data_IF_289712465906
#
_entry.id   IF_289712465906
#
_cell.length_a   1.000
_cell.length_b   1.000
_cell.length_c   1.000
_cell.angle_alpha   90.00
_cell.angle_beta   90.00
_cell.angle_gamma   90.00
#
_symmetry.space_group_name_H-M   'P 1'
#
loop_
_entity.id
_entity.type
_entity.pdbx_description
1 polymer ?
#
# COMPACT_ATOMS: atom_id res chain seq x y z
N UNK A 1 38.89 16.70 -45.01
CA UNK A 1 38.12 17.42 -44.32
C UNK A 1 37.06 17.01 -44.06
N UNK A 2 36.63 15.59 -43.28
CA UNK A 2 35.55 14.65 -43.21
C UNK A 2 35.24 14.21 -41.43
N UNK A 3 36.27 14.24 -40.94
CA UNK A 3 36.67 13.67 -39.47
C UNK A 3 36.17 14.17 -38.22
N UNK A 4 35.56 15.67 -38.79
CA UNK A 4 35.15 16.69 -37.55
C UNK A 4 33.85 17.29 -37.49
N UNK A 5 33.00 16.36 -38.21
CA UNK A 5 31.47 16.94 -37.65
C UNK A 5 30.67 15.22 -37.11
N UNK A 6 31.71 14.06 -36.99
CA UNK A 6 31.29 13.05 -36.05
C UNK A 6 31.40 13.32 -34.57
N UNK A 7 32.02 14.11 -34.67
CA UNK A 7 32.98 14.32 -33.22
C UNK A 7 31.87 15.07 -32.57
N UNK A 8 31.33 16.21 -33.18
CA UNK A 8 29.96 17.13 -32.29
C UNK A 8 28.39 16.53 -32.09
N UNK A 9 28.83 15.56 -32.95
CA UNK A 9 26.85 14.73 -33.38
C UNK A 9 26.91 13.79 -31.92
N UNK A 10 27.64 13.08 -31.52
CA UNK A 10 27.58 12.04 -30.31
C UNK A 10 27.90 12.85 -28.87
N UNK A 11 28.47 14.09 -28.83
CA UNK A 11 28.97 14.80 -27.82
C UNK A 11 26.85 15.59 -27.35
N UNK A 12 26.16 15.95 -28.78
CA UNK A 12 25.11 16.46 -27.63
C UNK A 12 23.61 15.42 -27.44
N UNK A 13 23.93 13.72 -27.94
CA UNK A 13 23.57 13.11 -27.09
C UNK A 13 23.18 12.75 -25.93
N UNK A 14 24.51 12.89 -25.01
CA UNK A 14 24.53 12.57 -23.53
C UNK A 14 24.48 13.84 -22.81
N UNK A 15 24.16 15.00 -24.04
CA UNK A 15 23.49 16.32 -22.94
C UNK A 15 21.79 16.49 -22.79
N UNK A 16 21.38 15.49 -22.91
CA UNK A 16 20.05 14.86 -23.04
C UNK A 16 19.65 14.77 -21.24
N UNK A 17 20.73 14.53 -20.31
CA UNK A 17 20.36 14.33 -18.81
C UNK A 17 19.03 15.23 -18.78
N UNK A 18 17.90 15.30 -19.07
CA UNK A 18 16.49 16.08 -18.38
C UNK A 18 17.43 16.71 -16.89
N UNK A 19 17.75 17.39 -16.99
CA UNK A 19 17.98 18.50 -15.77
C UNK A 19 16.28 18.26 -15.14
N UNK A 20 16.11 17.41 -14.16
CA UNK A 20 14.83 17.35 -13.05
C UNK A 20 15.04 18.20 -12.34
N UNK A 21 14.22 19.96 -12.52
CA UNK A 21 14.64 20.75 -11.57
C UNK A 21 14.47 19.99 -10.12
N UNK A 22 14.97 20.35 -9.05
CA UNK A 22 15.23 19.82 -7.90
C UNK A 22 13.68 19.90 -7.38
N UNK A 23 13.35 19.42 -6.91
CA UNK A 23 12.29 19.48 -5.80
C UNK A 23 12.71 19.28 -4.41
N UNK A 24 13.99 19.64 -3.88
CA UNK A 24 14.46 19.73 -2.39
C UNK A 24 13.42 20.58 -1.67
N UNK A 25 12.80 21.32 -1.57
CA UNK A 25 12.08 22.09 -1.42
C UNK A 25 10.55 21.75 -1.21
N UNK A 26 10.28 20.77 -1.84
CA UNK A 26 8.82 20.28 -1.68
C UNK A 26 8.63 18.83 -0.86
N UNK A 27 7.29 19.14 -0.45
CA UNK A 27 7.06 17.89 0.06
C UNK A 27 7.78 16.50 0.35
N UNK A 28 7.49 15.86 1.62
CA UNK A 28 8.43 14.75 1.19
C UNK A 28 7.59 13.75 0.50
N UNK A 29 6.30 14.04 -0.01
CA UNK A 29 5.73 13.20 -0.85
C UNK A 29 6.05 13.91 -2.83
N UNK A 30 6.07 14.22 -2.61
CA UNK A 30 6.63 14.93 -3.73
C UNK A 30 8.08 14.76 -4.25
N UNK A 31 8.94 14.71 -3.20
CA UNK A 31 10.32 14.41 -2.87
C UNK A 31 10.39 12.83 -3.34
N UNK A 32 9.50 11.91 -2.69
CA UNK A 32 9.30 10.46 -2.94
C UNK A 32 9.15 10.28 -4.53
N UNK A 33 8.08 10.85 -4.77
CA UNK A 33 7.69 10.73 -6.53
C UNK A 33 8.95 11.20 -7.31
N UNK A 34 9.92 11.75 -7.13
CA UNK A 34 11.12 11.85 -8.05
C UNK A 34 11.99 11.11 -7.26
N UNK A 35 12.13 10.79 -6.54
CA UNK A 35 13.32 9.72 -6.14
C UNK A 35 12.80 8.69 -6.88
N UNK A 36 11.38 7.63 -6.59
CA UNK A 36 11.13 6.55 -7.23
C UNK A 36 11.10 7.19 -8.66
N UNK A 37 10.72 8.49 -9.50
CA UNK A 37 11.05 8.64 -11.07
C UNK A 37 12.80 8.01 -11.52
N UNK A 38 13.89 8.54 -10.10
CA UNK A 38 14.69 8.69 -10.69
C UNK A 38 15.09 7.04 -10.82
N UNK A 39 14.93 6.36 -9.56
CA UNK A 39 15.27 4.98 -9.56
C UNK A 39 14.33 3.94 -10.49
N UNK A 40 13.43 4.34 -11.42
CA UNK A 40 13.33 3.51 -12.48
C UNK A 40 13.60 3.78 -14.24
N UNK A 41 14.09 5.76 -13.99
CA UNK A 41 14.80 5.79 -15.40
C UNK A 41 16.20 5.36 -14.90
N UNK A 42 17.22 5.23 -13.70
CA UNK A 42 18.37 4.72 -14.16
C UNK A 42 18.67 3.44 -13.39
N UNK A 43 17.40 2.77 -12.87
CA UNK A 43 17.97 1.50 -12.09
C UNK A 43 17.15 0.48 -12.73
N UNK A 44 15.92 0.55 -13.50
CA UNK A 44 14.61 -0.10 -13.77
C UNK A 44 14.18 -0.75 -12.66
N UNK A 45 14.24 0.35 -11.46
CA UNK A 45 13.25 -0.56 -10.49
C UNK A 45 11.70 -0.03 -10.63
N UNK A 46 10.95 -1.17 -10.61
CA UNK A 46 9.29 -1.32 -11.16
C UNK A 46 8.56 -0.88 -10.16
N UNK A 47 8.77 -1.23 -8.53
CA UNK A 47 8.43 -1.02 -7.65
C UNK A 47 9.11 -0.57 -6.75
N UNK A 48 8.28 0.52 -6.09
CA UNK A 48 9.24 1.34 -4.75
C UNK A 48 8.15 1.56 -3.87
N UNK A 49 7.73 0.42 -2.10
CA UNK A 49 6.48 0.46 -1.18
C UNK A 49 7.63 0.89 -0.23
N UNK A 50 6.72 1.95 0.82
CA UNK A 50 7.84 2.27 2.09
C UNK A 50 6.69 1.48 3.02
N UNK A 51 7.73 1.13 3.67
CA UNK A 51 7.24 0.10 5.10
C UNK A 51 6.18 -1.35 4.43
N UNK A 52 6.40 -2.19 3.35
CA UNK A 52 5.48 -3.32 3.49
C UNK A 52 5.29 -4.08 4.45
N UNK A 53 3.79 -4.49 4.45
CA UNK A 53 3.78 -5.32 5.50
C UNK A 53 3.83 -4.99 6.59
N UNK A 54 3.83 -3.67 7.28
CA UNK A 54 3.77 -3.32 8.31
C UNK A 54 2.33 -3.01 8.92
N UNK A 55 2.17 -3.67 9.72
CA UNK A 55 0.76 -3.79 10.87
C UNK A 55 0.18 -2.75 11.42
N UNK A 56 1.21 -2.67 12.07
CA UNK A 56 0.89 -1.27 13.23
C UNK A 56 1.31 0.01 13.24
N UNK A 57 0.14 0.55 11.82
CA UNK A 57 0.26 1.94 11.37
C UNK A 57 -0.53 2.70 12.17
N UNK A 58 0.10 3.54 12.79
CA UNK A 58 -0.53 4.39 14.34
C UNK A 58 -1.75 5.61 13.45
N UNK A 59 -1.79 6.28 14.41
CA UNK A 59 -2.69 7.52 13.78
C UNK A 59 -2.08 8.10 12.70
N UNK A 60 -2.58 8.63 11.74
CA UNK A 60 -2.54 9.53 10.73
C UNK A 60 -1.07 10.48 10.71
N UNK A 61 -1.16 10.82 11.59
CA UNK A 61 -0.09 11.42 12.54
C UNK A 61 1.13 11.08 12.66
N UNK A 62 0.70 9.57 13.15
CA UNK A 62 2.39 8.90 13.20
C UNK A 62 2.90 8.14 11.81
N UNK A 63 2.09 8.04 11.02
CA UNK A 63 2.53 7.43 9.60
C UNK A 63 3.54 8.64 8.92
N UNK A 64 3.44 9.95 9.03
CA UNK A 64 4.13 11.32 8.60
C UNK A 64 6.08 10.57 8.85
N UNK A 65 6.23 10.44 9.88
CA UNK A 65 7.39 10.08 10.05
C UNK A 65 7.47 8.73 9.34
N UNK A 66 7.14 7.78 9.30
CA UNK A 66 7.10 6.88 8.28
C UNK A 66 7.44 7.27 6.98
N UNK A 67 6.69 7.99 6.61
CA UNK A 67 7.20 8.92 4.98
C UNK A 67 8.08 9.11 5.12
N UNK A 68 8.77 9.87 5.88
CA UNK A 68 10.05 10.70 5.98
C UNK A 68 11.30 9.73 6.18
N UNK A 69 11.32 8.44 7.00
CA UNK A 69 11.93 7.77 6.82
C UNK A 69 12.07 6.77 5.36
N UNK A 70 10.85 6.40 4.83
CA UNK A 70 11.23 6.00 3.53
C UNK A 70 11.60 6.69 2.81
N UNK A 71 11.47 8.24 2.77
CA UNK A 71 12.00 8.99 1.89
C UNK A 71 13.58 8.51 1.88
N UNK A 72 14.41 8.91 3.01
CA UNK A 72 15.78 8.41 3.79
C UNK A 72 16.07 7.28 3.37
N UNK A 73 15.56 6.00 3.56
CA UNK A 73 15.84 4.89 2.65
C UNK A 73 15.85 4.75 1.28
N UNK A 74 15.20 5.43 0.59
CA UNK A 74 15.21 5.73 -0.84
C UNK A 74 16.57 6.14 -1.32
N UNK A 75 16.59 7.44 -0.59
CA UNK A 75 17.84 8.45 -0.61
C UNK A 75 19.11 7.48 -1.04
N UNK A 76 19.35 6.67 0.43
CA UNK A 76 20.47 5.82 0.26
C UNK A 76 20.31 5.00 -0.53
N UNK A 77 19.38 3.82 -1.00
CA UNK A 77 19.14 3.48 -1.68
C UNK A 77 19.74 3.74 -3.09
N UNK A 78 19.15 4.61 -3.76
CA UNK A 78 19.80 5.68 -4.91
C UNK A 78 20.96 5.34 -4.83
N UNK A 79 21.72 5.93 -4.04
CA UNK A 79 22.88 6.18 -3.85
C UNK A 79 24.35 5.04 -3.91
N UNK A 80 23.25 3.63 -3.10
CA UNK A 80 23.93 2.47 -2.73
C UNK A 80 23.89 2.07 -4.62
N UNK A 81 22.72 2.15 -5.09
CA UNK A 81 22.81 1.12 -6.53
C UNK A 81 23.55 2.16 -7.81
N UNK A 82 24.73 3.53 -7.09
CA UNK A 82 25.68 4.06 -7.62
C UNK A 82 26.63 3.12 -7.83
N UNK A 83 27.15 2.69 -6.58
CA UNK A 83 27.74 2.14 -6.16
C UNK A 83 28.35 0.50 -6.14
N UNK A 84 26.96 0.13 -6.59
CA UNK A 84 26.97 -1.50 -6.62
C UNK A 84 27.16 -2.09 -7.82
N UNK A 85 27.38 -3.37 -8.05
CA UNK A 85 27.75 -4.26 -9.01
C UNK A 85 26.62 -4.48 -9.70
N UNK A 86 25.26 -4.78 -8.71
CA UNK A 86 24.66 -5.24 -9.86
C UNK A 86 23.10 -4.77 -9.14
N UNK A 87 22.20 -3.89 -9.86
CA UNK A 87 21.08 -3.51 -9.28
C UNK A 87 19.83 -3.73 -9.81
N UNK A 88 19.98 -5.43 -10.24
CA UNK A 88 18.78 -5.42 -11.29
C UNK A 88 17.60 -6.14 -10.50
N UNK A 89 17.64 -5.75 -8.99
CA UNK A 89 15.95 -5.87 -8.40
C UNK A 89 14.90 -5.02 -8.80
N UNK A 90 13.82 -5.55 -9.11
CA UNK A 90 12.72 -4.50 -9.50
C UNK A 90 11.91 -4.21 -8.93
N UNK A 91 11.71 -5.17 -7.79
CA UNK A 91 10.83 -4.71 -6.56
C UNK A 91 11.39 -4.22 -5.25
N UNK A 92 11.62 -3.47 -4.42
CA UNK A 92 12.40 -2.68 -3.32
C UNK A 92 10.96 -2.44 -2.72
N UNK A 93 11.49 -2.38 -1.08
CA UNK A 93 10.61 -2.63 0.16
C UNK A 93 11.44 -1.63 0.59
N UNK A 94 11.15 -0.19 1.35
CA UNK A 94 12.37 0.41 2.57
C UNK A 94 11.40 -0.17 3.77
N UNK A 95 12.32 -0.67 4.49
CA UNK A 95 11.40 -1.40 5.52
C UNK A 95 12.22 -1.10 7.14
N UNK A 96 12.32 -1.85 8.11
CA UNK A 96 12.91 -2.23 9.04
C UNK A 96 13.67 -3.30 9.48
N UNK A 97 13.88 -4.16 8.25
CA UNK A 97 14.63 -5.14 8.11
C UNK A 97 15.41 -5.50 6.53
N UNK A 98 16.53 -5.94 6.38
CA UNK A 98 16.96 -6.81 4.72
C UNK A 98 16.22 -7.95 4.95
N UNK A 99 16.32 -8.15 3.54
CA UNK A 99 15.45 -9.49 3.01
C UNK A 99 14.90 -9.31 1.83
N UNK A 100 15.95 -10.74 1.17
CA UNK A 100 15.45 -11.31 -0.12
C UNK A 100 14.26 -12.06 -0.03
N UNK A 101 12.99 -12.24 -1.15
CA UNK A 101 12.07 -12.94 -1.06
C UNK A 101 11.88 -12.72 -2.51
N UNK A 102 10.67 -13.61 -2.93
CA UNK A 102 9.97 -13.41 -4.42
C UNK A 102 10.27 -14.04 -5.13
N UNK A 103 11.65 -15.13 -5.03
CA UNK A 103 12.74 -15.46 -6.12
C UNK A 103 13.69 -14.29 -6.60
N UNK A 104 13.98 -13.79 -5.74
CA UNK A 104 15.24 -12.70 -5.85
C UNK A 104 14.95 -11.64 -5.93
N UNK A 105 13.81 -11.53 -7.21
CA UNK A 105 13.49 -10.06 -7.50
C UNK A 105 13.07 -9.42 -6.82
N UNK A 106 12.81 -9.64 -5.72
CA UNK A 106 12.15 -8.51 -4.28
C UNK A 106 13.37 -8.70 -2.98
N UNK A 107 13.04 -7.20 -2.82
CA UNK A 107 13.76 -6.73 -1.91
C UNK A 107 13.43 -6.00 -0.57
N UNK A 108 13.95 -6.07 0.76
CA UNK A 108 13.61 -5.17 1.80
C UNK A 108 15.06 -4.27 2.11
N UNK A 109 14.47 -3.53 2.19
CA UNK A 109 15.76 -2.39 2.76
C UNK A 109 15.83 -1.55 3.99
N UNK A 110 16.44 -1.62 5.10
CA UNK A 110 15.95 -1.07 6.32
C UNK A 110 16.12 0.53 5.88
N UNK A 111 15.23 1.51 6.31
CA UNK A 111 14.92 2.87 6.08
C UNK A 111 16.28 3.60 6.55
N UNK A 112 16.85 3.09 7.90
CA UNK A 112 18.21 3.59 8.89
C UNK A 112 19.68 3.13 8.54
N UNK A 113 19.32 1.46 7.37
CA UNK A 113 20.78 1.50 6.96
C UNK A 113 22.00 2.28 6.45
N UNK A 114 22.93 2.44 6.93
CA UNK A 114 23.86 2.95 6.29
C UNK A 114 24.53 2.57 4.94
N UNK A 115 25.04 3.34 4.20
CA UNK A 115 25.19 3.05 2.72
C UNK A 115 25.52 2.14 2.48
N UNK A 116 27.00 2.03 3.22
CA UNK A 116 27.97 0.91 2.92
C UNK A 116 27.27 -0.79 3.10
N UNK A 117 26.39 -0.98 4.21
CA UNK A 117 25.37 -2.04 4.53
C UNK A 117 24.97 -2.06 3.42
N UNK A 118 23.95 -1.41 3.05
CA UNK A 118 22.99 -1.54 1.76
C UNK A 118 24.09 -2.17 0.59
N UNK A 119 24.92 -1.40 0.13
CA UNK A 119 25.98 -2.09 -1.14
C UNK A 119 26.56 -3.04 -0.62
N UNK A 120 26.67 -4.00 0.56
CA UNK A 120 27.23 -5.03 0.56
C UNK A 120 26.07 -5.74 0.48
N UNK A 121 24.90 -5.14 0.85
CA UNK A 121 23.58 -6.43 0.91
C UNK A 121 23.28 -6.64 -0.53
N UNK A 122 23.20 -5.10 -1.39
CA UNK A 122 23.07 -5.94 -3.09
C UNK A 122 23.99 -6.63 -3.95
N UNK A 123 25.22 -6.91 -3.42
CA UNK A 123 26.37 -7.41 -3.88
C UNK A 123 26.33 -8.66 -3.78
N UNK A 124 25.98 -9.27 -2.08
CA UNK A 124 26.04 -10.52 -2.09
C UNK A 124 24.89 -10.93 -2.43
N UNK A 125 24.88 -11.35 -3.88
CA UNK A 125 24.16 -12.36 -4.48
C UNK A 125 24.22 -13.23 -4.92
N UNK A 126 23.20 -14.30 -4.57
CA UNK A 126 23.12 -15.71 -5.20
C UNK A 126 23.56 -15.86 -6.69
N UNK A 127 24.93 -16.83 -7.25
CA UNK A 127 24.86 -16.43 -8.19
C UNK A 127 23.76 -16.88 -9.46
N UNK A 128 23.79 -16.14 -10.58
CA UNK A 128 22.97 -16.51 -11.58
C UNK A 128 22.29 -18.45 -11.70
N UNK A 129 23.41 -19.29 -11.68
CA UNK A 129 23.46 -20.75 -11.44
C UNK A 129 22.96 -21.68 -10.03
N UNK A 130 23.31 -20.90 -9.26
CA UNK A 130 22.23 -20.81 -7.90
C UNK A 130 21.09 -20.40 -7.69
N UNK A 131 20.87 -19.65 -8.52
CA UNK A 131 19.26 -18.85 -8.19
C UNK A 131 18.72 -19.82 -9.22
N UNK A 132 19.28 -20.25 -10.41
CA UNK A 132 18.08 -21.37 -11.42
C UNK A 132 18.23 -22.63 -10.60
N UNK A 133 18.67 -22.93 -9.65
CA UNK A 133 18.93 -24.31 -9.28
C UNK A 133 17.97 -24.38 -7.90
N UNK A 134 18.00 -22.94 -7.31
CA UNK A 134 16.78 -23.28 -6.29
C UNK A 134 15.77 -22.82 -7.45
N UNK A 135 15.15 -22.08 -7.99
CA UNK A 135 14.39 -22.08 -8.95
C UNK A 135 13.55 -23.84 -9.44
N UNK A 136 14.53 -23.77 -9.63
CA UNK A 136 14.34 -25.39 -10.59
C UNK A 136 13.49 -26.30 -9.38
N UNK A 137 14.20 -26.02 -7.99
CA UNK A 137 14.35 -27.51 -6.59
C UNK A 137 12.64 -26.75 -6.18
N UNK A 138 12.65 -25.19 -6.48
CA UNK A 138 11.23 -24.83 -6.18
C UNK A 138 9.90 -25.23 -7.48
N UNK A 139 10.13 -25.32 -8.47
CA UNK A 139 9.43 -25.68 -9.57
C UNK A 139 9.33 -27.47 -9.40
N UNK A 140 10.24 -28.62 -9.18
CA UNK A 140 9.43 -29.58 -8.93
C UNK A 140 8.47 -30.06 -7.34
N UNK A 141 9.61 -29.20 -5.74
CA UNK A 141 8.40 -28.88 -5.30
C UNK A 141 6.70 -28.50 -5.52
N UNK A 142 6.66 -27.50 -6.55
CA UNK A 142 5.23 -27.19 -6.98
C UNK A 142 4.76 -27.83 -7.29
N UNK A 143 5.06 -28.84 -7.98
CA UNK A 143 4.71 -30.21 -8.89
C UNK A 143 4.05 -31.06 -7.88
N UNK A 144 4.88 -31.55 -6.97
CA UNK A 144 4.69 -32.49 -6.61
C UNK A 144 4.12 -31.87 -4.92
N UNK A 145 3.54 -30.88 -4.63
CA UNK A 145 2.66 -30.34 -4.17
C UNK A 145 1.30 -30.81 -4.98
N UNK A 146 0.60 -29.63 -6.11
CA UNK A 146 -0.23 -30.18 -6.93
C UNK A 146 -0.96 -31.46 -7.40
N UNK A 147 0.04 -32.28 -7.55
CA UNK A 147 -0.18 -33.43 -7.53
C UNK A 147 -0.39 -34.79 -6.55
N UNK A 148 0.13 -34.04 -5.36
CA UNK A 148 -0.27 -35.10 -3.88
C UNK A 148 -1.26 -33.94 -3.24
N UNK A 149 -1.69 -32.85 -3.50
CA UNK A 149 -2.34 -32.52 -2.42
C UNK A 149 -3.97 -31.50 -3.40
N UNK A 150 -3.86 -31.40 -4.82
CA UNK A 150 -4.67 -31.19 -5.33
C UNK A 150 -5.19 -29.63 -5.29
N UNK A 151 -4.45 -28.74 -4.87
CA UNK A 151 -4.91 -27.87 -4.68
C UNK A 151 -4.58 -26.54 -5.70
N UNK A 152 -5.87 -25.23 -5.94
CA UNK A 152 -5.44 -24.69 -7.34
C UNK A 152 -4.35 -23.74 -7.21
N UNK A 153 -4.13 -22.93 -5.80
CA UNK A 153 -3.56 -22.04 -5.78
C UNK A 153 -2.15 -22.06 -4.43
N UNK A 154 -1.07 -22.42 -4.47
CA UNK A 154 -0.11 -21.94 -3.23
C UNK A 154 0.90 -21.47 -3.50
N UNK A 155 1.27 -20.50 -2.67
CA UNK A 155 2.65 -19.62 -2.99
C UNK A 155 2.65 -19.11 -1.07
N UNK A 156 3.91 -18.40 -0.98
CA UNK A 156 4.99 -18.08 -0.34
C UNK A 156 4.42 -16.44 0.11
N UNK A 157 4.28 -15.88 0.82
CA UNK A 157 4.05 -14.37 1.53
C UNK A 157 5.46 -14.08 1.18
N UNK A 158 5.19 -12.88 0.54
CA UNK A 158 6.92 -12.03 0.20
C UNK A 158 7.20 -11.36 2.26
N UNK A 159 6.72 -11.42 2.76
CA UNK A 159 7.17 -11.54 4.11
C UNK A 159 8.71 -12.18 4.69
N UNK A 160 8.56 -13.32 4.01
CA UNK A 160 9.00 -14.46 4.46
C UNK A 160 10.45 -14.18 3.15
N UNK A 161 11.82 -14.89 3.69
CA UNK A 161 12.56 -15.17 3.13
C UNK A 161 12.55 -16.14 1.78
N UNK A 162 13.35 -16.57 0.71
CA UNK A 162 13.43 -17.52 0.06
C UNK A 162 13.92 -18.57 0.53
N UNK A 163 14.56 -18.77 1.40
CA UNK A 163 14.82 -20.26 2.33
C UNK A 163 13.65 -20.46 3.26
N UNK A 164 13.27 -19.75 3.71
CA UNK A 164 11.91 -20.19 4.55
C UNK A 164 11.11 -20.32 3.75
N UNK A 165 10.35 -19.57 2.91
CA UNK A 165 9.46 -20.07 1.44
C UNK A 165 10.09 -21.64 0.87
N UNK A 166 11.50 -21.79 1.15
CA UNK A 166 12.10 -23.43 -0.10
C UNK A 166 11.73 -24.13 1.58
N UNK A 167 12.02 -24.23 2.52
CA UNK A 167 11.60 -24.91 3.90
C UNK A 167 10.27 -25.12 3.56
N UNK A 168 9.23 -24.23 3.73
CA UNK A 168 7.81 -24.43 3.85
C UNK A 168 7.50 -25.34 2.65
N UNK A 169 7.75 -24.94 1.41
CA UNK A 169 7.49 -25.97 0.45
C UNK A 169 7.93 -27.99 0.36
N UNK A 170 8.81 -28.01 1.05
CA UNK A 170 9.36 -28.93 1.62
C UNK A 170 8.70 -29.90 2.55
N UNK A 171 8.15 -29.26 3.66
CA UNK A 171 7.38 -29.60 4.40
C UNK A 171 5.88 -29.56 3.69
N UNK A 172 5.67 -28.93 2.69
CA UNK A 172 4.41 -29.14 2.50
C UNK A 172 3.89 -30.11 1.28
N UNK A 173 5.50 -30.73 1.17
CA UNK A 173 5.54 -31.24 -0.04
C UNK A 173 5.74 -33.22 0.22
N UNK A 174 5.78 -33.25 1.94
CA UNK A 174 6.35 -33.97 2.31
C UNK A 174 4.82 -34.53 3.27
N UNK A 175 3.63 -33.79 2.58
CA UNK A 175 1.95 -34.35 3.23
C UNK A 175 1.81 -35.35 2.77
N UNK A 176 1.13 -36.05 3.34
CA UNK A 176 0.62 -37.17 2.90
C UNK A 176 -1.13 -36.93 3.19
N UNK A 177 -2.07 -36.85 2.12
CA UNK A 177 -3.51 -37.00 2.72
C UNK A 177 -4.35 -38.70 2.33
N UNK A 178 -5.26 -38.88 3.31
CA UNK A 178 -6.17 -39.95 2.76
C UNK A 178 -6.25 -40.07 1.35
N UNK A 179 -6.38 -41.29 0.76
CA UNK A 179 -6.72 -41.57 -0.64
C UNK A 179 -7.97 -41.47 -1.20
N UNK A 180 -9.10 -41.75 0.24
CA UNK A 180 -10.41 -41.55 0.26
C UNK A 180 -10.63 -39.61 0.29
N UNK A 181 -9.83 -38.84 -0.03
CA UNK A 181 -10.04 -37.48 0.22
C UNK A 181 -10.08 -36.74 -1.26
N UNK A 182 -10.88 -36.96 -2.20
CA UNK A 182 -11.32 -36.56 -3.34
C UNK A 182 -10.63 -35.44 -3.59
N UNK A 183 -10.68 -34.02 -2.73
CA UNK A 183 -10.42 -32.97 -3.07
C UNK A 183 -10.32 -31.74 -1.02
N UNK A 184 -9.36 -31.45 -1.00
CA UNK A 184 -9.53 -30.75 0.21
C UNK A 184 -9.82 -29.73 0.31
N UNK A 185 -10.71 -29.02 -0.62
CA UNK A 185 -11.91 -27.57 -0.59
C UNK A 185 -10.76 -26.36 -0.78
N UNK A 186 -9.71 -26.66 0.07
CA UNK A 186 -9.00 -25.28 0.06
C UNK A 186 -8.85 -25.06 -1.33
N UNK A 187 -8.86 -23.87 -1.96
CA UNK A 187 -8.71 -23.07 -3.11
C UNK A 187 -7.55 -22.34 -3.53
N UNK A 188 -6.78 -21.93 -2.11
CA UNK A 188 -5.50 -21.49 -1.51
C UNK A 188 -4.68 -21.51 -0.55
N UNK A 189 -3.16 -21.82 -0.62
CA UNK A 189 -2.61 -21.54 0.80
C UNK A 189 -1.45 -20.88 0.59
N UNK A 190 -1.38 -20.23 1.55
CA UNK A 190 -0.40 -19.12 1.93
C UNK A 190 0.84 -20.01 2.56
N UNK A 191 1.87 -19.78 2.49
CA UNK A 191 2.79 -20.04 3.22
C UNK A 191 3.79 -18.70 3.95
N UNK A 192 3.21 -18.63 5.46
CA UNK A 192 4.18 -17.34 5.73
C UNK A 192 4.50 -17.61 7.03
N UNK A 193 4.69 -16.27 7.78
CA UNK A 193 5.96 -16.32 9.57
C UNK A 193 4.85 -17.37 10.36
N UNK A 194 3.54 -17.11 10.70
CA UNK A 194 3.41 -17.76 11.65
C UNK A 194 1.56 -18.29 10.94
N UNK A 195 0.96 -18.84 11.52
CA UNK A 195 -0.80 -19.13 11.69
C UNK A 195 -1.21 -17.82 11.37
N UNK A 196 -2.15 -17.58 10.95
CA UNK A 196 -3.16 -16.34 10.85
C UNK A 196 -4.49 -17.05 10.31
N UNK A 197 -5.62 -16.38 10.99
CA UNK A 197 -6.74 -17.07 10.22
C UNK A 197 -6.69 -16.11 8.92
N UNK A 198 -7.42 -16.97 8.15
CA UNK A 198 -7.49 -16.33 6.56
C UNK A 198 -8.93 -15.23 6.65
N UNK A 199 -8.52 -14.48 6.04
CA UNK A 199 -9.95 -13.78 4.95
C UNK A 199 -10.97 -14.14 3.94
N UNK A 200 -11.00 -15.61 3.91
CA UNK A 200 -11.86 -16.00 3.16
C UNK A 200 -11.97 -17.32 3.41
N UNK A 201 -13.24 -17.97 3.18
CA UNK A 201 -13.42 -19.23 3.40
C UNK A 201 -13.04 -20.58 2.86
N UNK A 202 -12.24 -20.17 1.58
CA UNK A 202 -11.30 -21.61 0.74
C UNK A 202 -9.64 -21.02 0.77
N UNK A 203 -9.28 -20.13 1.63
CA UNK A 203 -7.54 -20.09 2.11
C UNK A 203 -7.30 -20.53 3.50
N UNK A 204 -5.70 -21.27 3.17
CA UNK A 204 -5.06 -21.76 4.28
C UNK A 204 -4.04 -21.04 4.73
N UNK A 205 -4.20 -20.45 5.64
CA UNK A 205 -2.50 -19.92 6.19
C UNK A 205 -1.34 -20.78 6.69
N UNK A 206 -0.55 -21.18 6.35
CA UNK A 206 0.59 -22.08 6.85
C UNK A 206 1.35 -21.48 7.41
N UNK A 207 1.96 -21.71 8.42
CA UNK A 207 3.59 -21.49 8.84
C UNK A 207 4.94 -21.96 8.09
N UNK A 208 6.17 -20.98 7.06
CA UNK A 208 6.80 -21.86 6.75
C UNK A 208 7.59 -23.17 7.24
N UNK A 209 7.63 -23.12 9.10
CA UNK A 209 8.48 -23.50 10.18
C UNK A 209 7.10 -25.13 10.23
N UNK A 210 6.40 -24.97 9.99
CA UNK A 210 5.32 -25.97 10.42
C UNK A 210 5.84 -27.76 9.78
N UNK A 211 5.40 -28.09 10.90
CA UNK A 211 5.84 -29.69 11.17
C UNK A 211 4.84 -30.20 9.43
N UNK A 212 5.36 -31.49 8.62
CA UNK A 212 4.69 -32.02 7.89
C UNK A 212 3.16 -32.93 8.68
N UNK A 213 3.13 -32.63 10.00
CA UNK A 213 2.12 -33.46 10.39
C UNK A 213 1.15 -32.81 10.91
N UNK A 214 1.64 -31.23 11.14
CA UNK A 214 1.10 -29.96 11.72
C UNK A 214 0.12 -29.32 10.46
N UNK A 215 0.88 -29.69 9.39
CA UNK A 215 0.11 -28.99 8.00
C UNK A 215 -1.43 -29.82 7.61
N UNK A 216 -0.73 -31.45 7.74
CA UNK A 216 -1.60 -32.31 7.47
C UNK A 216 -3.22 -32.16 8.26
N UNK A 217 -2.53 -32.14 9.24
CA UNK A 217 -4.06 -31.67 10.23
C UNK A 217 -4.60 -30.89 10.08
N UNK A 218 -3.94 -29.40 9.39
CA UNK A 218 -5.28 -28.21 9.14
C UNK A 218 -5.75 -28.49 7.10
N UNK A 219 -4.53 -29.18 6.69
CA UNK A 219 -5.29 -29.36 5.75
C UNK A 219 -6.33 -30.64 5.05
N UNK A 220 -6.44 -31.07 6.67
CA UNK A 220 -7.95 -32.33 7.23
C UNK A 220 -9.07 -31.14 7.29
N UNK A 221 -9.17 -30.43 7.92
CA UNK A 221 -10.32 -29.57 8.27
C UNK A 221 -10.73 -29.01 7.29
N UNK A 222 -12.02 -29.27 7.09
CA UNK A 222 -13.02 -28.10 6.63
C UNK A 222 -13.11 -27.06 6.30
N UNK A 223 -12.47 -26.39 5.14
CA UNK A 223 -12.74 -24.91 5.22
C UNK A 223 -13.48 -23.96 5.47
N UNK A 224 -14.98 -24.57 5.19
CA UNK A 224 -16.26 -23.83 6.03
C UNK A 224 -16.46 -24.37 7.23
N UNK A 225 -16.10 -25.46 7.87
CA UNK A 225 -15.72 -25.10 9.42
C UNK A 225 -14.41 -24.42 10.25
N UNK A 226 -13.45 -23.94 9.33
CA UNK A 226 -12.29 -22.90 9.32
C UNK A 226 -13.14 -21.61 9.62
N UNK A 227 -14.02 -21.64 8.47
CA UNK A 227 -14.65 -20.18 8.32
C UNK A 227 -15.89 -19.77 9.11
N UNK A 228 -16.71 -21.14 9.62
CA UNK A 228 -17.96 -21.41 10.49
C UNK A 228 -17.73 -20.41 11.54
N UNK A 229 -16.50 -20.11 12.51
CA UNK A 229 -16.38 -19.12 13.63
C UNK A 229 -16.61 -17.71 13.28
N UNK A 230 -15.76 -17.07 11.81
CA UNK A 230 -15.72 -16.04 12.06
C UNK A 230 -17.58 -15.42 11.44
N UNK A 231 -18.22 -16.04 10.43
CA UNK A 231 -19.42 -15.98 10.30
C UNK A 231 -20.30 -15.86 11.53
N UNK A 232 -20.05 -16.67 12.12
CA UNK A 232 -21.00 -16.90 13.69
C UNK A 232 -20.11 -15.58 14.78
N UNK A 233 -19.21 -14.78 14.06
CA UNK A 233 -19.00 -13.76 15.48
C UNK A 233 -19.64 -12.52 14.76
N UNK A 234 -19.64 -12.43 13.00
CA UNK A 234 -20.56 -11.61 12.58
C UNK A 234 -21.84 -11.53 12.94
N UNK A 235 -22.56 -12.55 12.79
CA UNK A 235 -23.57 -13.10 12.75
C UNK A 235 -23.89 -12.04 14.51
N UNK A 236 -23.46 -12.74 15.53
CA UNK A 236 -23.79 -12.33 16.72
C UNK A 236 -23.45 -10.84 17.08
N UNK A 237 -22.15 -10.16 16.83
CA UNK A 237 -21.98 -8.95 16.70
C UNK A 237 -23.43 -8.12 16.21
N UNK A 238 -23.74 -8.50 15.43
CA UNK A 238 -25.11 -7.97 14.41
C UNK A 238 -25.85 -7.94 15.38
N UNK A 239 -26.42 -9.26 15.90
CA UNK A 239 -27.40 -9.43 16.85
C UNK A 239 -27.83 -8.62 17.92
N UNK A 240 -25.72 -8.52 18.39
CA UNK A 240 -25.94 -7.39 19.99
C UNK A 240 -25.85 -6.45 19.57
N UNK A 241 -25.65 -5.80 18.41
CA UNK A 241 -25.15 -3.94 18.72
C UNK A 241 -25.75 -3.62 17.36
N UNK A 242 -25.79 -4.26 16.51
CA UNK A 242 -26.28 -3.71 14.90
C UNK A 242 -27.63 -2.69 15.15
N UNK A 243 -28.75 -3.16 15.92
CA UNK A 243 -29.65 -1.94 16.44
C UNK A 243 -29.12 -1.12 16.88
N UNK A 244 -27.93 -0.73 18.11
CA UNK A 244 -27.75 0.22 18.49
C UNK A 244 -26.68 0.96 17.40
N UNK A 245 -26.18 0.95 16.99
CA UNK A 245 -25.09 1.13 15.43
C UNK A 245 -26.32 1.76 14.55
N UNK A 246 -26.61 1.39 14.09
CA UNK A 246 -27.61 1.40 12.80
C UNK A 246 -28.72 3.23 13.66
N UNK A 247 -28.95 2.95 14.86
CA UNK A 247 -29.75 4.35 15.78
C UNK A 247 -28.57 4.85 15.99
N UNK A 248 -27.94 5.13 16.19
CA UNK A 248 -26.59 5.79 16.82
C UNK A 248 -26.07 6.48 15.92
N UNK A 249 -25.11 5.67 15.60
CA UNK A 249 -23.84 6.02 14.28
C UNK A 249 -24.52 6.06 13.06
N UNK A 250 -25.44 5.29 12.68
CA UNK A 250 -25.98 4.87 11.10
C UNK A 250 -25.16 4.36 10.55
N UNK A 251 -24.58 3.00 11.20
CA UNK A 251 -23.82 2.54 10.49
C UNK A 251 -24.45 1.24 9.78
N UNK A 252 -24.19 0.87 8.15
CA UNK A 252 -24.79 0.52 7.46
C UNK A 252 -24.01 -1.03 7.86
N UNK A 253 -22.40 -1.04 8.11
CA UNK A 253 -21.91 -2.16 8.55
C UNK A 253 -21.05 -2.10 9.69
N UNK A 254 -20.62 -3.11 10.25
CA UNK A 254 -19.60 -3.29 11.07
C UNK A 254 -18.40 -4.58 10.91
N UNK A 255 -17.79 -4.78 10.34
CA UNK A 255 -16.91 -5.80 10.40
C UNK A 255 -15.90 -5.86 11.14
N UNK A 256 -15.53 -6.91 11.54
CA UNK A 256 -14.37 -7.72 12.71
C UNK A 256 -13.03 -8.02 11.56
N UNK A 257 -12.06 -7.74 11.64
CA UNK A 257 -10.63 -7.96 11.16
C UNK A 257 -10.30 -9.98 10.92
N UNK A 258 -10.08 -10.19 10.01
CA UNK A 258 -10.49 -11.68 10.11
C UNK A 258 -9.09 -12.48 10.99
N UNK A 259 -8.40 -11.47 11.32
CA UNK A 259 -7.56 -11.87 12.94
C UNK A 259 -7.42 -11.56 14.03
N UNK A 260 -8.49 -11.34 13.93
CA UNK A 260 -9.16 -10.74 15.59
C UNK A 260 -10.36 -11.87 16.07
N UNK A 261 -10.23 -12.07 17.03
CA UNK A 261 -11.08 -13.22 18.22
C UNK A 261 -12.25 -12.88 18.26
N UNK A 262 -12.92 -13.57 18.47
CA UNK A 262 -14.67 -13.25 18.83
C UNK A 262 -14.26 -12.38 20.11
N UNK A 263 -13.49 -12.60 21.14
CA UNK A 263 -13.59 -11.66 22.38
C UNK A 263 -13.33 -10.57 22.29
N UNK A 264 -12.32 -10.40 21.16
CA UNK A 264 -11.70 -9.17 20.82
C UNK A 264 -12.90 -8.21 20.14
N UNK A 265 -13.57 -8.94 19.11
CA UNK A 265 -14.17 -8.17 18.57
C UNK A 265 -15.52 -7.63 19.16
N UNK A 266 -16.24 -8.61 20.37
CA UNK A 266 -17.18 -8.03 21.27
C UNK A 266 -16.68 -6.60 21.91
N UNK A 267 -15.14 -6.93 22.52
CA UNK A 267 -14.56 -6.06 23.04
C UNK A 267 -14.56 -4.67 22.28
N UNK A 268 -14.43 -4.77 20.77
CA UNK A 268 -14.16 -3.52 20.06
C UNK A 268 -15.81 -2.62 20.03
N UNK A 269 -16.59 -3.70 19.32
CA UNK A 269 -17.60 -3.58 19.58
C UNK A 269 -18.61 -2.98 20.88
N UNK A 270 -18.76 -3.56 21.99
CA UNK A 270 -18.78 -3.03 22.94
C UNK A 270 -18.11 -1.21 23.30
N UNK A 271 -16.80 -1.19 23.06
CA UNK A 271 -15.67 -0.18 23.00
C UNK A 271 -16.78 1.00 22.15
N UNK A 272 -17.06 0.76 21.12
CA UNK A 272 -17.64 1.67 20.31
C UNK A 272 -19.32 2.22 20.29
N UNK A 273 -19.89 0.62 21.04
CA UNK A 273 -21.46 0.99 21.96
C UNK A 273 -21.55 2.15 22.57
N UNK A 274 -20.41 1.88 23.79
CA UNK A 274 -20.17 2.92 24.41
C UNK A 274 -19.97 4.05 23.93
N UNK A 275 -18.47 4.47 23.56
CA UNK A 275 -18.37 5.57 22.57
C UNK A 275 -19.67 6.06 22.03
N UNK A 276 -20.26 5.53 21.17
CA UNK A 276 -21.43 6.06 20.50
C UNK A 276 -22.84 6.75 21.67
N UNK A 277 -22.41 6.53 22.99
CA UNK A 277 -23.13 7.50 23.58
C UNK A 277 -23.10 9.04 23.78
N UNK A 278 -21.37 9.20 23.66
CA UNK A 278 -21.40 10.44 23.43
C UNK A 278 -22.45 11.62 22.33
N UNK A 279 -22.89 12.18 22.43
CA UNK A 279 -23.92 13.42 21.24
C UNK A 279 -23.26 13.73 20.18
N UNK A 280 -22.07 14.07 20.29
CA UNK A 280 -20.99 14.85 19.48
C UNK A 280 -20.52 13.96 18.73
N UNK A 281 -19.98 12.29 18.98
CA UNK A 281 -19.57 11.84 18.57
C UNK A 281 -20.47 10.94 17.51
N UNK A 282 -22.25 10.76 17.71
CA UNK A 282 -22.72 10.36 17.36
C UNK A 282 -23.34 11.39 15.58
N UNK A 283 -22.75 12.52 16.15
CA UNK A 283 -23.35 13.69 14.75
C UNK A 283 -21.69 13.39 13.88
N UNK A 284 -20.91 12.59 14.18
CA UNK A 284 -19.34 12.09 12.71
C UNK A 284 -20.61 11.85 11.93
N UNK A 285 -19.62 11.79 10.56
CA UNK A 285 -19.98 10.63 9.56
C UNK A 285 -19.31 9.60 9.60
N UNK A 286 -20.10 8.84 9.59
CA UNK A 286 -19.63 7.43 9.77
C UNK A 286 -19.90 6.43 8.30
N UNK A 287 -19.43 5.55 7.68
CA UNK A 287 -19.81 4.54 6.71
C UNK A 287 -19.39 3.00 7.37
N UNK A 288 -18.35 2.43 6.42
CA UNK A 288 -17.96 0.93 7.29
C UNK A 288 -16.54 1.33 8.35
N UNK A 289 -17.01 0.43 9.25
CA UNK A 289 -15.95 0.66 10.53
C UNK A 289 -15.54 -0.93 10.60
N UNK A 290 -14.09 -0.71 10.40
CA UNK A 290 -13.72 -2.15 10.97
C UNK A 290 -13.12 -2.38 12.15
N UNK A 291 -13.26 -3.15 12.73
CA UNK A 291 -12.35 -3.48 14.25
C UNK A 291 -11.06 -4.40 13.70
N UNK A 292 -10.17 -4.13 14.64
CA UNK A 292 -8.83 -4.31 14.25
C UNK A 292 -7.80 -4.79 15.52
N UNK A 293 -6.74 -5.83 15.33
CA UNK A 293 -5.76 -5.74 16.32
C UNK A 293 -5.09 -4.72 16.15
N UNK A 294 -4.44 -3.76 14.69
CA UNK A 294 -3.98 -2.93 14.70
C UNK A 294 -4.29 -1.40 15.23
N UNK A 295 -3.76 -0.51 15.19
CA UNK A 295 -3.83 1.16 15.37
C UNK A 295 -5.03 1.27 14.17
N UNK A 296 -5.65 2.83 14.77
CA UNK A 296 -6.73 3.12 14.53
C UNK A 296 -6.48 3.80 13.26
N UNK A 297 -7.23 4.17 12.02
CA UNK A 297 -7.04 5.41 10.73
C UNK A 297 -8.62 5.51 10.48
N UNK A 298 -8.26 6.81 9.98
CA UNK A 298 -9.92 7.36 9.19
C UNK A 298 -9.36 6.93 7.84
N UNK A 299 -10.13 6.63 7.29
CA UNK A 299 -9.55 6.05 5.81
C UNK A 299 -11.08 6.93 5.42
N UNK A 300 -10.59 8.41 4.99
CA UNK A 300 -11.78 9.26 4.63
C UNK A 300 -12.86 9.77 5.59
N UNK A 301 -14.02 10.37 4.63
CA UNK A 301 -15.21 11.04 5.19
C UNK A 301 -15.92 9.76 5.96
N UNK A 302 -16.24 9.11 5.54
CA UNK A 302 -17.17 7.48 5.80
C UNK A 302 -16.43 6.58 6.67
N UNK A 303 -15.40 6.11 6.37
CA UNK A 303 -14.58 4.57 6.60
C UNK A 303 -13.91 5.20 7.92
N UNK A 304 -13.22 3.99 8.54
CA UNK A 304 -12.80 4.05 9.59
C UNK A 304 -12.10 2.55 9.88
N UNK A 305 -10.83 2.64 10.47
CA UNK A 305 -10.50 1.46 11.10
C UNK A 305 -10.01 1.94 12.64
N UNK A 306 -10.77 0.84 13.66
CA UNK A 306 -10.96 0.98 15.02
C UNK A 306 -9.76 -0.10 15.84
N UNK A 307 -8.62 -0.17 16.45
CA UNK A 307 -8.42 -0.48 17.54
C UNK A 307 -9.07 -1.54 18.77
N UNK A 308 -9.53 -2.79 18.68
CA UNK A 308 -10.46 -3.57 19.37
C UNK A 308 -10.39 -3.08 20.53
N UNK A 309 -9.05 -2.90 21.40
CA UNK A 309 -9.20 -2.52 22.74
C UNK A 309 -8.73 -0.99 22.94
N UNK A 310 -9.05 -0.19 21.74
CA UNK A 310 -8.70 1.18 22.00
C UNK A 310 -10.40 1.91 22.83
N UNK A 311 -9.89 2.45 24.41
CA UNK A 311 -11.02 2.96 25.18
C UNK A 311 -12.03 3.57 24.90
N UNK A 312 -13.20 3.76 24.97
CA UNK A 312 -14.72 4.46 24.72
C UNK A 312 -14.34 6.28 24.36
N UNK A 313 -13.58 6.64 25.19
CA UNK A 313 -12.86 7.82 25.67
C UNK A 313 -11.57 8.41 24.48
N UNK A 314 -10.89 7.47 24.08
CA UNK A 314 -10.15 7.71 23.36
C UNK A 314 -10.67 7.36 21.51
N UNK A 315 -11.48 6.50 21.69
CA UNK A 315 -11.91 6.49 20.50
C UNK A 315 -13.08 7.66 19.60
N UNK A 316 -13.73 8.44 20.99
CA UNK A 316 -14.35 10.00 21.21
C UNK A 316 -12.95 11.04 20.53
N UNK A 317 -12.25 11.07 21.48
CA UNK A 317 -11.14 11.72 21.36
C UNK A 317 -10.24 12.28 19.60
N UNK A 318 -10.29 10.65 19.42
CA UNK A 318 -9.52 10.46 17.81
C UNK A 318 -10.67 10.83 17.23
N UNK A 319 -11.89 10.47 16.86
CA UNK A 319 -12.60 10.39 15.49
C UNK A 319 -13.62 12.10 16.15
N UNK A 320 -12.85 12.81 17.17
CA UNK A 320 -13.59 14.00 16.95
C UNK A 320 -13.23 14.79 15.77
N UNK A 321 -11.92 14.39 14.93
CA UNK A 321 -11.68 14.96 14.18
C UNK A 321 -12.52 14.69 12.76
N UNK A 322 -13.20 13.30 12.77
CA UNK A 322 -14.21 13.54 11.61
C UNK A 322 -14.78 14.19 10.99
N UNK A 323 -15.18 14.85 10.27
CA UNK A 323 -16.58 15.64 9.47
C UNK A 323 -17.66 15.34 9.89
N UNK A 324 -18.51 16.57 10.61
CA UNK A 324 -19.91 16.49 11.13
C UNK A 324 -20.53 15.91 9.65
N UNK A 325 -21.63 15.18 10.16
CA UNK A 325 -22.62 14.60 8.45
C UNK A 325 -23.17 15.20 7.55
N UNK A 326 -23.37 16.66 7.94
CA UNK A 326 -24.05 17.94 7.12
C UNK A 326 -22.74 18.87 6.53
N UNK A 327 -21.56 18.97 7.18
CA UNK A 327 -20.11 19.09 6.65
C UNK A 327 -19.71 18.39 5.50
N UNK A 328 -19.64 17.39 5.98
CA UNK A 328 -18.81 15.76 5.01
C UNK A 328 -20.39 15.96 3.62
N UNK A 329 -21.48 16.24 4.04
CA UNK A 329 -22.68 16.20 2.53
C UNK A 329 -22.37 17.61 1.85
N UNK A 330 -21.56 18.67 2.54
CA UNK A 330 -21.49 19.79 1.96
C UNK A 330 -20.32 19.74 1.15
N UNK A 331 -19.35 19.11 2.06
CA UNK A 331 -17.60 18.92 1.74
C UNK A 331 -18.11 17.84 -0.27
N UNK A 332 -18.46 16.74 0.20
CA UNK A 332 -18.83 15.98 -1.26
C UNK A 332 -19.46 16.90 -2.45
N UNK A 333 -20.63 17.18 -1.73
CA UNK A 333 -21.14 18.39 -3.24
C UNK A 333 -20.51 19.14 -3.73
N UNK A 334 -19.34 20.39 -2.83
CA UNK A 334 -18.54 20.79 -3.24
C UNK A 334 -17.27 20.21 -3.91
N UNK A 335 -16.74 19.24 -3.66
CA UNK A 335 -16.00 18.37 -4.33
C UNK A 335 -16.26 18.14 -6.11
N UNK A 336 -17.41 17.95 -5.73
CA UNK A 336 -17.81 17.10 -7.04
C UNK A 336 -18.30 18.43 -8.20
N UNK A 337 -18.92 19.81 -7.83
CA UNK A 337 -19.06 20.78 -8.14
C UNK A 337 -18.29 21.76 -9.13
N UNK A 338 -16.45 21.28 -8.00
CA UNK A 338 -15.32 21.45 -8.09
C UNK A 338 -14.46 21.00 -9.48
N UNK A 339 -14.35 19.42 -9.36
CA UNK A 339 -14.06 18.68 -9.73
C UNK A 339 -14.76 19.09 -11.49
N UNK A 340 -16.09 19.17 -11.44
CA UNK A 340 -16.80 19.55 -13.40
C UNK A 340 -15.86 20.96 -13.62
N UNK A 341 -15.86 22.09 -12.49
CA UNK A 341 -14.90 22.96 -12.87
C UNK A 341 -14.06 23.21 -13.34
N UNK A 342 -12.73 21.87 -13.10
CA UNK A 342 -11.30 21.25 -13.82
C UNK A 342 -11.70 20.84 -15.01
N UNK A 343 -12.42 20.11 -15.29
CA UNK A 343 -12.51 19.52 -16.79
C UNK A 343 -11.88 20.22 -17.91
N UNK A 344 -12.20 21.49 -17.80
CA UNK A 344 -12.06 22.20 -19.50
C UNK A 344 -11.67 23.52 -18.94
N UNK A 345 -10.29 23.38 -19.18
CA UNK A 345 -9.29 24.60 -18.28
C UNK A 345 -8.23 24.61 -19.22
N UNK A 346 -7.10 25.60 -19.68
CA UNK A 346 -6.02 26.03 -20.41
C UNK A 346 -4.94 25.07 -19.91
N UNK A 347 -4.60 24.05 -19.28
CA UNK A 347 -3.27 23.58 -18.70
C UNK A 347 -3.50 22.38 -19.39
N UNK A 348 -4.18 21.79 -19.90
CA UNK A 348 -4.87 20.62 -20.36
C UNK A 348 -4.99 19.23 -19.19
N UNK A 349 -4.42 20.02 -18.12
CA UNK A 349 -4.25 18.48 -16.98
C UNK A 349 -6.13 18.31 -16.58
N UNK A 350 -6.52 17.50 -16.56
CA UNK A 350 -8.26 16.95 -15.87
C UNK A 350 -7.59 17.04 -14.33
N UNK A 351 -7.91 17.72 -13.19
CA UNK A 351 -7.74 17.66 -12.08
C UNK A 351 -8.66 16.69 -11.59
N UNK A 352 -8.31 15.46 -11.09
CA UNK A 352 -9.08 14.06 -9.96
C UNK A 352 -8.84 14.32 -8.33
N UNK A 353 -9.67 13.74 -7.69
CA UNK A 353 -9.27 13.38 -6.50
C UNK A 353 -9.52 11.70 -5.89
N UNK A 354 -8.48 11.58 -5.81
CA UNK A 354 -8.33 9.84 -4.88
C UNK A 354 -9.91 9.84 -4.16
N UNK A 355 -10.91 8.77 -4.60
CA UNK A 355 -12.11 8.92 -4.28
C UNK A 355 -11.90 7.74 -3.25
N UNK A 356 -11.01 6.69 -2.65
CA UNK A 356 -11.23 5.58 -2.15
C UNK A 356 -10.77 5.81 -0.70
N UNK A 357 -9.94 6.85 -0.50
CA UNK A 357 -9.92 7.09 0.90
C UNK A 357 -9.35 9.05 1.34
N UNK A 358 -9.71 9.90 0.76
CA UNK A 358 -9.38 10.77 0.44
C UNK A 358 -10.50 11.56 1.01
N UNK A 359 -10.60 12.57 2.04
CA UNK A 359 -11.79 13.38 2.70
C UNK A 359 -12.23 14.15 1.78
N UNK A 360 -13.45 14.27 1.51
CA UNK A 360 -14.17 15.31 0.38
C UNK A 360 -13.61 16.85 0.90
N UNK A 361 -13.77 16.88 2.09
CA UNK A 361 -13.00 18.30 2.73
C UNK A 361 -11.56 19.14 1.78
N UNK A 362 -10.62 17.39 1.91
CA UNK A 362 -9.73 17.86 0.99
C UNK A 362 -9.45 17.99 -0.07
N UNK A 363 -10.48 16.99 -0.93
CA UNK A 363 -10.84 17.66 -2.36
C UNK A 363 -10.85 18.86 -3.02
N UNK A 364 -12.13 19.14 -2.09
CA UNK A 364 -12.42 20.35 -2.22
C UNK A 364 -11.31 21.39 -2.25
N UNK A 365 -10.61 21.48 -0.97
CA UNK A 365 -9.68 22.38 -1.26
C UNK A 365 -8.42 22.52 -2.05
N UNK A 366 -8.55 21.09 -2.40
CA UNK A 366 -7.17 20.67 -3.75
C UNK A 366 -7.52 21.26 -4.36
N UNK A 367 -9.33 21.23 -5.45
CA UNK A 367 -9.20 21.53 -6.62
C UNK A 367 -9.71 23.16 -6.25
N UNK A 368 -9.69 23.92 -5.57
CA UNK A 368 -9.74 25.18 -4.89
C UNK A 368 -8.48 26.02 -5.32
N UNK A 369 -7.77 25.17 -5.03
CA UNK A 369 -5.97 25.47 -5.53
C UNK A 369 -5.52 25.56 -6.68
N UNK A 370 -6.19 24.22 -7.45
CA UNK A 370 -5.71 23.75 -8.62
C UNK A 370 -6.78 25.02 -9.08
N UNK A 371 -7.57 25.41 -9.26
CA UNK A 371 -8.68 26.27 -10.12
C UNK A 371 -8.02 28.02 -9.73
N UNK A 372 -7.23 27.90 -8.54
CA UNK A 372 -6.98 29.21 -8.23
C UNK A 372 -5.04 29.35 -9.00
N UNK A 373 -4.71 28.16 -9.19
CA UNK A 373 -3.26 28.13 -10.11
C UNK A 373 -3.68 28.77 -11.46
N UNK A 374 -4.87 27.91 -12.06
CA UNK A 374 -5.22 27.91 -13.36
C UNK A 374 -5.41 29.15 -13.63
N UNK A 375 -6.09 30.00 -12.88
CA UNK A 375 -6.62 31.50 -13.03
C UNK A 375 -5.67 32.32 -13.16
N UNK A 376 -4.11 32.01 -12.12
CA UNK A 376 -2.66 33.02 -12.17
C UNK A 376 -2.24 32.62 -13.42
N UNK A 377 -2.50 31.55 -14.25
CA UNK A 377 -1.60 30.81 -15.13
C UNK A 377 -2.04 30.69 -16.08
N UNK A 378 -2.78 31.20 -16.74
CA UNK A 378 -3.43 30.89 -18.24
C UNK A 378 -2.62 30.21 -19.55
N UNK A 379 -0.85 31.13 -19.23
CA UNK A 379 -0.39 30.30 -20.47
C UNK A 379 0.12 29.32 -19.40
N UNK A 380 0.27 28.39 -19.08
CA UNK A 380 0.75 26.96 -18.52
C UNK A 380 -0.05 26.31 -19.17
N UNK A 381 1.19 25.62 -19.80
CA UNK A 381 0.44 24.55 -20.48
C UNK A 381 1.18 22.97 -19.74
N UNK A 382 0.92 21.59 -19.61
CA UNK A 382 1.53 20.68 -19.17
C UNK A 382 2.16 20.05 -20.36
N UNK A 383 3.60 19.70 -20.38
CA UNK A 383 4.35 18.78 -21.09
C UNK A 383 3.65 17.24 -21.12
N UNK A 384 3.04 16.83 -22.96
CA UNK A 384 3.15 15.69 -22.77
C UNK A 384 3.76 14.42 -22.03
N UNK A 385 3.07 13.21 -21.89
CA UNK A 385 1.99 12.16 -21.91
C UNK A 385 0.99 13.46 -21.03
N UNK A 386 1.03 14.12 -19.92
CA UNK A 386 0.59 13.85 -18.79
C UNK A 386 -0.80 15.02 -19.15
N UNK A 387 -1.97 14.32 -18.79
CA UNK A 387 -3.21 14.68 -18.83
C UNK A 387 -4.19 14.76 -17.33
N UNK A 388 -3.83 14.30 -16.32
CA UNK A 388 -4.20 14.06 -15.71
C UNK A 388 -3.66 14.59 -13.98
N UNK A 389 -4.10 15.15 -13.47
CA UNK A 389 -3.90 15.63 -11.93
C UNK A 389 -4.42 15.09 -11.01
N UNK A 390 -4.12 13.87 -10.29
CA UNK A 390 -4.84 13.21 -9.14
C UNK A 390 -4.12 13.98 -8.04
N UNK A 391 -5.21 14.24 -6.99
CA UNK A 391 -4.78 14.41 -5.64
C UNK A 391 -5.20 13.45 -4.84
N UNK A 392 -3.85 13.17 -3.72
CA UNK A 392 -3.86 11.84 -2.85
C UNK A 392 -3.43 12.29 -1.26
N UNK A 393 -3.40 11.74 -0.39
CA UNK A 393 -3.15 12.46 1.18
C UNK A 393 -1.66 11.93 1.09
N UNK A 394 -0.93 12.64 0.55
CA UNK A 394 0.63 12.61 0.73
C UNK A 394 1.05 11.95 2.12
N UNK A 395 0.21 12.42 3.63
CA UNK A 395 0.52 11.87 4.68
C UNK A 395 -0.15 10.57 5.32
N UNK A 396 -1.09 9.65 4.10
CA UNK A 396 -1.41 8.28 4.65
C UNK A 396 -0.09 7.25 3.59
N UNK A 397 0.68 6.12 4.31
CA UNK A 397 1.18 5.64 3.95
C UNK A 397 0.89 4.42 2.81
N UNK A 398 -0.53 3.92 2.54
CA UNK A 398 -1.30 3.18 1.80
C UNK A 398 -1.11 4.24 0.49
N UNK A 399 -1.91 5.37 0.62
CA UNK A 399 -1.80 6.64 -0.71
C UNK A 399 -0.46 6.62 -1.27
N UNK A 400 0.20 6.65 0.12
CA UNK A 400 1.49 7.09 -0.77
C UNK A 400 1.90 5.87 -1.54
N UNK A 401 1.87 4.57 -1.30
CA UNK A 401 1.89 3.53 -1.94
C UNK A 401 1.65 2.90 -3.08
N UNK A 402 0.29 3.55 -3.29
CA UNK A 402 -0.66 3.65 -4.21
C UNK A 402 -0.19 4.72 -5.19
N UNK A 403 0.12 5.98 -4.42
CA UNK A 403 0.57 6.48 -5.76
C UNK A 403 2.16 6.35 -6.45
N UNK A 404 2.91 5.78 -5.47
CA UNK A 404 4.63 5.20 -6.06
C UNK A 404 4.24 3.92 -6.87
N UNK A 405 3.01 3.25 -6.78
CA UNK A 405 2.92 2.05 -7.79
C UNK A 405 1.96 2.30 -8.88
N UNK A 406 0.91 3.20 -9.17
CA UNK A 406 0.33 3.21 -9.88
C UNK A 406 0.46 2.84 -11.22
N UNK A 407 -0.03 2.59 -12.15
CA UNK A 407 -0.09 1.96 -13.38
C UNK A 407 0.05 3.01 -14.69
N UNK A 408 -0.74 4.11 -14.24
CA UNK A 408 -1.44 5.36 -14.21
C UNK A 408 0.05 6.33 -14.04
N UNK A 409 0.64 6.45 -13.59
CA UNK A 409 2.16 6.83 -13.58
C UNK A 409 3.22 7.95 -14.66
N UNK A 410 2.48 7.27 -15.83
CA UNK A 410 2.94 7.46 -16.80
C UNK A 410 1.94 8.97 -17.94
N UNK A 411 1.14 8.78 -17.46
CA UNK A 411 0.17 9.53 -17.72
C UNK A 411 -0.42 10.56 -16.89
N UNK A 412 -0.73 10.25 -15.42
CA UNK A 412 -1.12 11.11 -14.48
C UNK A 412 0.16 11.63 -13.37
N UNK A 413 -0.18 12.87 -12.99
CA UNK A 413 0.86 13.40 -12.24
C UNK A 413 -0.15 13.46 -10.93
N UNK A 414 0.83 13.05 -10.02
CA UNK A 414 0.26 12.62 -8.17
C UNK A 414 0.49 13.81 -7.98
N UNK A 415 -0.36 14.37 -7.13
CA UNK A 415 0.21 15.34 -5.79
C UNK A 415 -0.68 15.46 -4.66
N UNK A 416 0.31 15.44 -3.95
CA UNK A 416 -0.59 16.28 -2.24
C UNK A 416 -1.51 16.61 -1.91
N UNK A 417 -2.33 16.70 -1.58
CA UNK A 417 -4.06 17.41 -1.23
C UNK A 417 -3.77 17.78 -0.11
N UNK A 418 -2.92 17.96 0.93
CA UNK A 418 -2.22 19.04 1.40
C UNK A 418 -1.81 20.08 0.50
N UNK A 419 -0.87 19.94 -0.29
CA UNK A 419 -0.18 21.21 -1.10
C UNK A 419 -0.47 22.95 -1.26
N UNK A 420 0.15 23.52 -0.36
CA UNK A 420 -0.24 24.72 -0.79
C UNK A 420 -0.40 25.36 -1.82
N UNK A 421 -1.00 26.88 -2.13
CA UNK A 421 -0.73 27.52 -3.54
C UNK A 421 0.60 27.62 -4.16
N UNK A 422 1.83 27.93 -3.37
CA UNK A 422 3.38 28.11 -3.90
C UNK A 422 3.90 26.38 -3.88
N UNK A 423 3.71 25.47 -3.24
CA UNK A 423 3.60 23.68 -3.27
C UNK A 423 3.46 23.21 -4.83
N UNK A 424 1.77 23.72 -4.70
CA UNK A 424 1.27 23.41 -6.21
C UNK A 424 2.14 23.63 -7.24
N UNK A 425 1.92 25.11 -7.33
CA UNK A 425 2.81 25.89 -8.67
C UNK A 425 4.34 25.11 -8.67
N UNK A 426 5.32 25.30 -7.39
CA UNK A 426 6.42 24.93 -7.73
C UNK A 426 6.38 23.01 -8.14
N UNK A 427 5.39 22.46 -8.01
CA UNK A 427 5.60 21.29 -8.37
C UNK A 427 5.06 21.05 -10.00
N UNK A 428 3.92 21.71 -10.02
CA UNK A 428 3.49 21.52 -11.83
C UNK A 428 4.12 22.72 -12.46
N UNK A 429 5.46 23.32 -12.51
CA UNK A 429 6.30 23.80 -13.06
C UNK A 429 7.52 22.62 -13.51
N UNK A 430 7.65 21.90 -13.01
CA UNK A 430 7.82 20.98 -13.24
C UNK A 430 7.89 20.28 -14.87
N UNK A 431 6.58 20.06 -14.46
CA UNK A 431 6.09 19.42 -15.87
C UNK A 431 5.63 20.26 -17.04
N UNK A 432 5.86 21.46 -16.94
CA UNK A 432 5.31 22.90 -18.10
C UNK A 432 6.20 22.75 -18.94
N UNK A 433 5.46 22.84 -20.00
CA UNK A 433 5.64 22.52 -21.49
C UNK A 433 6.37 23.40 -21.98
N UNK A 434 7.71 23.53 -22.10
CA UNK A 434 8.71 24.06 -22.45
C UNK A 434 8.75 24.05 -24.38
N UNK A 435 8.49 25.32 -24.83
CA UNK A 435 8.29 25.65 -26.33
C UNK A 435 10.10 25.83 -26.32
N UNK A 436 10.72 24.70 -26.73
CA UNK A 436 11.66 24.74 -27.65
C UNK A 436 11.99 24.74 -29.04
#
# INVERSE_FOLDING_TARGET
MASFLFARIFLVFWAGILFIPSLADANTFHQLLQEKQALEKQFDVQTLECFPFIKKIGFTEDQVPLIEQCLTGTRTLKEAFTDSRNPGYKIIGISDRFLKTAGFHTILIPWDAPKNEVVQFLNEQTSPLEQTAFLDKIRVLKQDISRNLRIKEFYCSQEVSNDDCLQGYENLARVRLPETLKTSGWQEIVITHSHTPSDGPGKLILGFNDSPSDMRERLLKDPYETWKPLQKMYEKIQEKYGAVFKARLLLENLVCAADISMEECEQGAENLAQASQNTDFRMRHWGRVTLNRYNTLIQGDFHALIRYDLPPEEIQNYFSRKALKTQAAEKASLAIKLEGQTKNNSTQLRAVCDLENLSSALCANSFETFIRFVKKNRDYRVQTPWDTLMFVDGMQLDRVNFALNSSSRNTYLYVDANSDDAQLEAYLNHYRHTNN
#
